data_IF_882590379164
#
_entry.id   IF_882590379164
#
_cell.length_a   1.000
_cell.length_b   1.000
_cell.length_c   1.000
_cell.angle_alpha   90.00
_cell.angle_beta   90.00
_cell.angle_gamma   90.00
#
_symmetry.space_group_name_H-M   'P 1'
#
loop_
_entity.id
_entity.type
_entity.pdbx_description
1 polymer ?
#
# COMPACT_ATOMS: atom_id res chain seq x y z
N UNK A 1 -17.50 -5.53 14.52
CA UNK A 1 -16.54 -6.15 13.61
C UNK A 1 -15.48 -7.36 14.74
N UNK A 2 -16.09 -8.24 14.74
CA UNK A 2 -15.58 -9.28 16.02
C UNK A 2 -14.25 -9.25 16.16
N UNK A 3 -13.90 -9.35 15.08
CA UNK A 3 -11.94 -9.77 14.39
C UNK A 3 -11.53 -8.57 14.69
N UNK A 4 -11.73 -7.61 14.79
CA UNK A 4 -11.01 -5.66 15.07
C UNK A 4 -11.13 -5.47 16.33
N UNK A 5 -12.06 -5.88 17.00
CA UNK A 5 -12.14 -5.44 18.37
C UNK A 5 -11.64 -5.92 19.32
N UNK A 6 -10.65 -7.19 19.26
CA UNK A 6 -9.90 -7.29 20.02
C UNK A 6 -8.40 -7.40 20.00
N UNK A 7 -8.07 -6.63 18.74
CA UNK A 7 -6.89 -6.47 17.56
C UNK A 7 -6.22 -5.00 18.71
N UNK A 8 -4.35 -5.08 18.92
CA UNK A 8 -3.92 -3.87 19.71
C UNK A 8 -2.72 -3.76 18.89
N UNK A 9 -2.93 -2.03 18.31
CA UNK A 9 -1.67 -1.65 17.68
C UNK A 9 -0.66 -1.78 18.41
N UNK A 10 0.45 -2.30 17.79
CA UNK A 10 1.86 -2.04 18.97
C UNK A 10 2.25 -0.45 18.18
N UNK A 11 3.13 0.30 18.83
CA UNK A 11 3.70 1.19 18.56
C UNK A 11 4.65 1.21 17.75
N UNK A 12 5.57 0.00 17.02
CA UNK A 12 6.39 -0.47 16.25
C UNK A 12 5.74 -0.44 15.03
N UNK A 13 4.21 -0.80 14.80
CA UNK A 13 3.51 -1.07 13.84
C UNK A 13 3.43 0.39 13.26
N UNK A 14 3.18 1.72 14.21
CA UNK A 14 2.93 2.93 13.55
C UNK A 14 4.68 3.36 13.31
N UNK A 15 5.21 2.93 13.57
CA UNK A 15 6.82 3.50 13.11
C UNK A 15 6.89 2.98 11.87
N UNK A 16 6.78 1.58 11.76
CA UNK A 16 6.85 0.91 10.58
C UNK A 16 6.27 1.61 9.29
N UNK A 17 4.60 2.58 9.60
CA UNK A 17 4.21 2.70 8.10
C UNK A 17 5.27 4.16 8.33
N UNK A 18 5.64 5.02 9.04
CA UNK A 18 6.15 6.01 8.69
C UNK A 18 7.48 5.98 7.86
N UNK A 19 8.03 4.96 8.88
CA UNK A 19 9.96 4.31 8.20
C UNK A 19 9.72 4.07 6.62
N UNK A 20 8.52 3.43 6.23
CA UNK A 20 8.41 3.63 4.80
C UNK A 20 8.01 4.32 4.12
N UNK A 21 7.41 5.36 4.09
CA UNK A 21 7.92 6.46 3.74
C UNK A 21 8.76 7.50 3.46
N UNK A 22 9.82 6.78 4.23
CA UNK A 22 10.66 7.42 4.09
C UNK A 22 12.05 6.56 2.79
N UNK A 23 12.57 8.08 2.09
CA UNK A 23 13.08 7.05 0.92
C UNK A 23 13.61 5.89 1.88
N UNK A 24 14.26 4.28 1.16
CA UNK A 24 15.45 3.75 1.25
C UNK A 24 16.98 4.16 1.97
N UNK A 25 17.17 5.11 0.33
CA UNK A 25 18.08 5.51 0.37
C UNK A 25 18.67 6.21 1.52
N UNK A 26 18.20 7.42 2.17
CA UNK A 26 18.13 8.14 3.43
C UNK A 26 18.11 7.04 4.64
N UNK A 27 17.72 6.16 4.66
CA UNK A 27 17.14 5.07 5.92
C UNK A 27 18.34 3.89 5.86
N UNK A 28 19.57 3.53 4.45
CA UNK A 28 20.43 3.13 4.51
C UNK A 28 21.88 4.06 4.50
N UNK A 29 21.97 5.10 4.24
CA UNK A 29 22.97 6.01 3.78
C UNK A 29 22.92 7.18 4.75
N UNK A 30 22.41 8.03 5.47
CA UNK A 30 22.05 9.09 5.84
C UNK A 30 21.54 9.21 7.45
N UNK A 31 20.20 8.11 7.45
CA UNK A 31 19.49 7.85 8.58
C UNK A 31 18.61 9.16 9.19
N UNK A 32 17.19 8.23 9.50
CA UNK A 32 16.36 9.48 9.92
C UNK A 32 16.51 10.00 11.54
N UNK A 33 16.69 11.34 11.44
CA UNK A 33 16.39 12.24 12.70
C UNK A 33 15.57 10.97 13.61
N UNK A 34 16.14 11.07 14.58
CA UNK A 34 15.37 10.48 15.36
C UNK A 34 13.93 10.88 16.16
N UNK A 35 14.56 12.12 16.36
CA UNK A 35 13.33 12.98 16.78
C UNK A 35 12.14 13.24 16.34
N UNK A 36 12.32 13.36 14.93
CA UNK A 36 11.61 13.52 13.70
C UNK A 36 10.40 12.41 13.93
N UNK A 37 11.27 10.83 14.34
CA UNK A 37 10.66 9.84 13.86
C UNK A 37 9.86 9.70 15.00
N UNK A 38 10.00 10.48 16.16
CA UNK A 38 8.91 10.10 17.73
C UNK A 38 8.04 11.07 16.99
N UNK A 39 8.55 12.54 17.20
CA UNK A 39 7.02 13.55 16.67
C UNK A 39 5.55 12.91 15.95
N UNK A 40 6.61 12.16 14.41
CA UNK A 40 5.72 11.79 13.74
C UNK A 40 4.82 10.78 14.00
N UNK A 41 5.58 9.53 15.14
CA UNK A 41 4.72 8.71 15.27
C UNK A 41 3.80 9.16 16.59
N UNK A 42 4.09 10.12 17.43
CA UNK A 42 3.18 10.52 18.11
C UNK A 42 2.16 11.53 17.87
N UNK A 43 2.10 11.85 16.74
CA UNK A 43 1.62 12.39 15.62
C UNK A 43 0.43 11.54 14.93
N UNK A 44 1.43 10.09 14.29
CA UNK A 44 0.46 8.83 13.83
C UNK A 44 -0.67 8.53 15.25
N UNK A 45 0.28 8.18 16.47
CA UNK A 45 -1.03 7.73 17.41
C UNK A 45 -2.30 8.48 17.76
N UNK A 46 -2.13 9.55 17.25
CA UNK A 46 -3.26 10.18 17.97
C UNK A 46 -4.18 10.15 16.47
N UNK A 47 -3.40 10.17 15.54
CA UNK A 47 -4.57 9.65 14.27
C UNK A 47 -5.44 8.31 14.38
N UNK A 48 -4.59 7.45 14.63
CA UNK A 48 -4.43 5.94 14.79
C UNK A 48 -6.17 5.97 16.08
N UNK A 49 -5.61 6.56 16.72
CA UNK A 49 -7.05 6.61 18.23
C UNK A 49 -7.89 7.19 17.75
N UNK A 50 -8.00 8.29 16.99
CA UNK A 50 -9.02 8.90 16.22
C UNK A 50 -10.10 8.33 15.16
N UNK A 51 -9.23 7.12 14.80
CA UNK A 51 -9.52 6.51 13.48
C UNK A 51 -9.96 4.80 14.43
N UNK A 52 -10.25 4.83 15.44
CA UNK A 52 -10.33 3.90 16.30
C UNK A 52 -9.89 2.96 17.11
N UNK A 53 -8.76 3.09 16.73
CA UNK A 53 -7.47 1.77 17.08
C UNK A 53 -7.55 2.02 18.93
N UNK A 54 -7.67 0.78 18.73
CA UNK A 54 -7.21 0.33 19.88
C UNK A 54 -5.47 -0.19 20.06
N UNK A 55 -4.48 0.83 21.13
CA UNK A 55 -3.21 0.34 21.47
C UNK A 55 -2.71 0.02 22.23
N UNK A 56 -1.42 -0.92 21.90
CA UNK A 56 -0.46 -1.13 23.27
C UNK A 56 0.37 -0.52 23.55
N UNK A 57 -0.17 0.65 24.41
CA UNK A 57 0.71 1.88 24.72
C UNK A 57 0.48 2.19 26.33
N UNK A 58 1.47 2.06 27.16
CA UNK A 58 1.77 1.65 28.62
C UNK A 58 1.34 3.20 29.19
N UNK A 59 -0.08 3.53 29.51
CA UNK A 59 -0.25 4.72 30.18
C UNK A 59 0.67 5.47 30.95
N UNK A 60 1.58 4.83 31.62
CA UNK A 60 1.89 5.14 33.08
C UNK A 60 3.83 5.35 32.40
N UNK A 61 3.97 5.01 31.43
CA UNK A 61 5.56 5.21 30.68
C UNK A 61 5.70 6.92 30.00
N UNK A 62 6.74 7.46 29.82
CA UNK A 62 6.90 8.32 29.39
C UNK A 62 6.41 7.80 27.97
N UNK A 63 6.24 8.68 26.54
CA UNK A 63 6.33 8.25 25.29
C UNK A 63 7.86 8.14 24.87
N UNK A 64 8.56 8.84 25.56
CA UNK A 64 10.14 8.90 24.93
C UNK A 64 10.59 7.01 25.67
N UNK A 65 10.22 6.52 26.02
CA UNK A 65 11.02 5.36 26.69
C UNK A 65 9.84 4.20 26.11
N UNK A 66 8.56 4.31 26.08
CA UNK A 66 8.14 3.17 25.41
C UNK A 66 8.84 3.27 23.77
N UNK A 67 9.01 4.05 22.80
CA UNK A 67 9.29 4.30 21.46
C UNK A 67 10.49 3.92 21.54
N UNK A 68 11.94 4.39 22.34
CA UNK A 68 12.97 3.80 22.48
C UNK A 68 13.11 2.31 23.16
N UNK A 69 13.04 1.69 23.64
CA UNK A 69 12.00 0.48 24.29
C UNK A 69 11.43 -0.48 22.84
N UNK A 70 10.61 0.41 22.23
CA UNK A 70 10.05 -0.40 21.21
C UNK A 70 11.23 -0.44 19.96
N UNK A 71 12.12 0.39 19.75
CA UNK A 71 12.90 0.55 19.03
C UNK A 71 14.51 -0.72 19.30
N UNK A 72 14.45 -0.50 20.50
CA UNK A 72 15.43 -1.57 21.15
C UNK A 72 15.23 -3.20 20.77
N UNK A 73 13.47 -3.42 20.41
CA UNK A 73 13.05 -5.01 20.53
C UNK A 73 13.33 -5.11 18.97
N UNK A 74 13.69 -4.36 18.05
CA UNK A 74 13.76 -4.12 16.68
C UNK A 74 15.06 -4.33 16.32
N UNK A 75 15.88 -4.47 16.81
CA UNK A 75 17.18 -4.39 16.32
C UNK A 75 17.78 -5.12 15.00
N UNK A 76 17.24 -5.99 15.26
CA UNK A 76 17.29 -6.77 13.62
C UNK A 76 16.49 -5.93 12.50
N UNK A 77 16.07 -5.37 12.38
CA UNK A 77 15.00 -4.29 11.37
C UNK A 77 15.67 -3.38 11.01
N UNK A 78 15.65 -1.91 12.30
CA UNK A 78 16.65 -1.24 12.53
C UNK A 78 17.28 -0.95 13.75
N UNK A 79 18.52 0.15 13.39
CA UNK A 79 19.63 0.18 14.50
C UNK A 79 19.29 1.89 14.33
N UNK A 80 19.77 2.43 15.87
CA UNK A 80 20.37 4.15 16.00
C UNK A 80 21.50 3.88 16.25
N UNK A 81 22.39 5.18 15.40
CA UNK A 81 23.76 5.38 15.42
C UNK A 81 23.46 6.87 15.62
N UNK A 82 24.26 7.74 16.90
CA UNK A 82 24.25 9.37 16.98
C UNK A 82 23.21 10.34 16.54
N UNK A 83 21.79 10.02 17.06
CA UNK A 83 20.66 10.37 17.35
C UNK A 83 19.78 10.01 16.10
N UNK A 84 20.22 9.09 14.97
CA UNK A 84 19.39 8.13 14.17
C UNK A 84 19.22 7.12 13.76
N UNK A 85 18.17 6.93 12.75
CA UNK A 85 17.60 5.45 12.65
C UNK A 85 18.36 5.26 10.80
N UNK A 86 18.68 4.03 11.14
CA UNK A 86 18.60 3.26 9.63
C UNK A 86 18.56 1.75 10.04
N UNK A 87 18.18 1.45 8.67
CA UNK A 87 17.99 0.24 8.34
C UNK A 87 18.64 -0.79 8.37
N UNK A 88 18.35 -2.00 8.90
CA UNK A 88 19.61 -3.45 9.00
C UNK A 88 19.19 -3.53 7.44
N UNK A 89 20.52 -3.73 6.70
CA UNK A 89 19.98 -4.88 5.34
C UNK A 89 20.72 -5.79 5.46
N UNK A 90 20.24 -7.03 5.06
CA UNK A 90 20.60 -8.52 5.35
C UNK A 90 21.80 -8.59 4.88
N UNK A 91 22.68 -9.53 5.94
CA UNK A 91 24.17 -9.99 5.26
C UNK A 91 24.73 -9.36 5.42
N UNK A 92 26.14 -9.75 5.87
CA UNK A 92 27.34 -9.12 4.98
C UNK A 92 27.75 -9.88 3.73
N UNK A 93 28.04 -9.19 2.42
CA UNK A 93 28.22 -9.58 1.05
C UNK A 93 29.43 -11.41 1.48
N UNK A 94 29.20 -12.44 0.86
CA UNK A 94 29.60 -13.49 0.87
C UNK A 94 31.00 -13.13 0.36
N UNK A 95 32.17 -12.60 1.03
CA UNK A 95 33.44 -12.36 -0.03
C UNK A 95 33.91 -11.13 -0.22
N UNK A 96 35.02 -10.92 -1.00
CA UNK A 96 35.48 -9.52 -1.30
C UNK A 96 35.09 -8.58 -2.91
N UNK A 97 33.65 -9.71 -3.76
CA UNK A 97 33.75 -9.47 -4.25
C UNK A 97 32.24 -8.09 -4.50
N UNK A 98 32.68 -6.77 -5.00
CA UNK A 98 31.59 -5.55 -4.96
C UNK A 98 30.24 -6.60 -5.04
N UNK A 99 29.11 -5.61 -3.90
CA UNK A 99 27.42 -6.07 -4.42
C UNK A 99 27.01 -5.60 -5.97
N UNK A 100 26.52 -6.32 -6.59
CA UNK A 100 25.94 -6.31 -7.69
C UNK A 100 24.99 -5.36 -7.49
N UNK A 101 24.32 -4.08 -8.26
CA UNK A 101 23.10 -3.34 -8.63
C UNK A 101 22.04 -4.34 -7.80
N UNK A 102 21.45 -5.48 -8.63
CA UNK A 102 20.70 -5.98 -7.93
C UNK A 102 20.41 -6.44 -6.68
N UNK A 103 21.46 -7.38 -6.37
CA UNK A 103 22.12 -7.83 -5.09
C UNK A 103 21.37 -6.55 -4.22
N UNK A 104 22.07 -5.29 -4.03
CA UNK A 104 21.74 -4.31 -2.94
C UNK A 104 20.56 -3.74 -3.22
N UNK A 105 19.69 -4.32 -4.46
CA UNK A 105 17.96 -3.82 -4.40
C UNK A 105 17.37 -4.98 -3.55
N UNK A 106 18.36 -5.96 -3.44
CA UNK A 106 17.49 -7.48 -3.01
C UNK A 106 17.44 -7.47 -1.63
N UNK A 107 18.69 -6.98 -1.02
CA UNK A 107 18.95 -6.73 0.59
C UNK A 107 18.46 -5.39 0.80
N UNK A 108 17.77 -4.57 -0.03
CA UNK A 108 17.27 -3.20 0.91
C UNK A 108 15.84 -4.03 0.62
N UNK A 109 15.38 -4.54 -0.31
CA UNK A 109 13.93 -5.15 -0.40
C UNK A 109 13.59 -5.81 0.69
N UNK A 110 14.59 -7.25 1.25
CA UNK A 110 14.58 -7.61 2.20
C UNK A 110 14.05 -7.30 3.79
N UNK A 111 14.79 -6.06 3.86
CA UNK A 111 14.46 -4.80 5.09
C UNK A 111 13.61 -4.37 4.84
N UNK A 112 12.83 -3.67 3.73
CA UNK A 112 11.81 -2.99 3.50
C UNK A 112 10.40 -4.05 3.37
N UNK A 113 10.47 -5.46 3.08
CA UNK A 113 9.60 -6.36 3.23
C UNK A 113 9.22 -7.19 5.17
N UNK A 114 10.46 -6.82 5.39
CA UNK A 114 10.46 -6.73 7.07
C UNK A 114 9.12 -6.00 7.77
N UNK A 115 9.64 -4.74 7.53
CA UNK A 115 8.90 -3.27 7.85
C UNK A 115 7.26 -3.55 7.37
N UNK A 116 7.40 -3.86 6.05
CA UNK A 116 5.71 -3.59 5.43
C UNK A 116 4.91 -4.73 6.37
N UNK A 117 5.66 -5.74 6.67
CA UNK A 117 4.95 -7.11 7.59
C UNK A 117 4.60 -6.71 9.14
N UNK A 118 5.10 -5.47 9.41
CA UNK A 118 4.54 -4.82 10.90
C UNK A 118 3.76 -3.71 10.56
N UNK A 119 3.77 -3.01 9.39
CA UNK A 119 2.86 -1.53 9.32
C UNK A 119 1.75 -2.69 8.62
N UNK A 120 0.93 -3.80 8.10
CA UNK A 120 -0.10 -4.85 7.75
C UNK A 120 -0.58 -4.84 9.23
N UNK A 121 -0.14 -4.82 10.43
CA UNK A 121 -1.12 -5.27 11.61
C UNK A 121 -1.76 -4.18 12.04
N UNK A 122 -1.14 -2.55 11.10
CA UNK A 122 -2.06 -1.22 11.69
C UNK A 122 -2.96 -0.87 10.85
N UNK A 123 -2.26 -1.41 9.45
CA UNK A 123 -3.43 -1.28 8.24
C UNK A 123 -4.68 -1.13 7.74
N UNK A 124 -5.46 -2.16 8.58
CA UNK A 124 -6.51 -1.98 9.02
C UNK A 124 -7.87 -0.52 9.46
N UNK A 125 -6.95 -0.19 9.93
CA UNK A 125 -7.42 1.10 11.03
C UNK A 125 -7.35 2.17 9.63
N UNK A 126 -6.44 2.61 8.61
CA UNK A 126 -6.32 3.67 7.92
C UNK A 126 -6.48 2.91 6.21
N UNK A 127 -7.03 1.64 5.88
CA UNK A 127 -7.17 1.16 4.98
C UNK A 127 -8.58 2.21 4.13
N UNK A 128 -9.40 2.39 4.87
CA UNK A 128 -11.04 2.83 4.58
C UNK A 128 -11.17 4.65 4.07
N UNK A 129 -10.15 5.52 5.13
CA UNK A 129 -9.39 6.88 5.01
C UNK A 129 -8.56 6.71 3.88
N UNK A 130 -7.62 5.99 3.73
CA UNK A 130 -6.81 5.94 2.96
C UNK A 130 -7.48 5.80 0.83
N UNK A 131 -9.03 4.98 1.11
CA UNK A 131 -9.38 4.72 -0.26
C UNK A 131 -9.70 6.49 -0.84
N UNK A 132 -10.47 6.51 0.34
CA UNK A 132 -10.82 8.14 0.09
C UNK A 132 -10.05 9.38 -0.15
N UNK A 133 -8.98 9.29 0.48
CA UNK A 133 -7.82 10.18 0.41
C UNK A 133 -7.43 10.19 -1.08
N UNK A 134 -7.05 8.75 -1.33
CA UNK A 134 -6.63 8.44 -2.63
C UNK A 134 -7.97 8.81 -3.61
N UNK A 135 -8.96 8.52 -3.76
CA UNK A 135 -10.22 8.89 -4.45
C UNK A 135 -10.07 10.54 -4.77
N UNK A 136 -10.06 10.87 -3.42
CA UNK A 136 -10.04 12.45 -3.95
C UNK A 136 -8.58 13.51 -4.76
N UNK A 137 -7.47 12.76 -4.39
CA UNK A 137 -6.23 13.10 -4.94
C UNK A 137 -6.56 12.86 -6.85
N UNK A 138 -7.03 11.50 -6.71
CA UNK A 138 -6.55 10.84 -8.52
C UNK A 138 -7.74 11.28 -9.13
N UNK A 139 -8.82 11.44 -8.65
CA UNK A 139 -10.04 12.49 -9.26
C UNK A 139 -10.38 13.79 -9.64
N UNK A 140 -9.40 14.48 -8.44
CA UNK A 140 -9.20 15.28 -8.72
C UNK A 140 -11.19 16.10 -8.34
N UNK A 141 -11.89 15.08 -8.28
CA UNK A 141 -13.27 15.62 -7.78
C UNK A 141 -13.95 16.07 -6.59
N UNK A 142 -14.72 16.49 -5.67
CA UNK A 142 -15.19 16.75 -5.00
C UNK A 142 -16.48 16.75 -4.79
N UNK A 143 -16.63 16.32 -6.09
CA UNK A 143 -18.19 15.20 -5.86
C UNK A 143 -18.41 13.65 -5.16
N UNK A 144 -19.26 13.46 -4.52
CA UNK A 144 -19.41 12.43 -3.43
C UNK A 144 -19.51 10.98 -4.59
N UNK A 145 -20.21 11.31 -5.92
CA UNK A 145 -20.80 10.18 -6.36
C UNK A 145 -19.65 9.59 -7.47
N UNK A 146 -18.37 10.76 -7.94
CA UNK A 146 -17.79 10.46 -8.28
C UNK A 146 -16.56 10.06 -7.29
N UNK A 147 -16.46 10.25 -6.35
CA UNK A 147 -15.25 9.75 -5.23
C UNK A 147 -16.20 8.20 -4.81
N UNK A 148 -17.17 7.77 -4.58
CA UNK A 148 -17.97 7.15 -4.29
C UNK A 148 -17.69 5.85 -5.35
N UNK A 149 -17.66 6.40 -6.67
CA UNK A 149 -17.84 5.12 -7.53
C UNK A 149 -15.95 4.90 -7.45
N UNK A 150 -14.98 6.07 -7.47
CA UNK A 150 -13.66 5.71 -7.57
C UNK A 150 -13.15 4.81 -6.14
N UNK A 151 -13.61 4.76 -5.10
CA UNK A 151 -13.58 4.36 -3.74
C UNK A 151 -13.97 3.05 -4.01
N UNK A 152 -15.44 2.55 -4.46
CA UNK A 152 -15.60 1.53 -4.88
C UNK A 152 -14.31 0.74 -5.99
N UNK A 153 -13.93 1.30 -6.83
CA UNK A 153 -13.45 0.29 -7.65
C UNK A 153 -11.93 0.16 -7.03
N UNK A 154 -11.81 0.96 -5.95
CA UNK A 154 -9.98 0.60 -5.14
C UNK A 154 -10.42 -0.54 -4.35
N UNK A 155 -11.70 -0.23 -4.09
CA UNK A 155 -11.84 -1.69 -2.84
C UNK A 155 -12.06 -3.14 -3.61
N UNK A 156 -13.17 -3.06 -4.98
CA UNK A 156 -12.39 -4.14 -5.60
C UNK A 156 -11.09 -4.04 -6.27
N UNK A 157 -10.29 -3.64 -6.23
CA UNK A 157 -9.22 -3.59 -7.46
C UNK A 157 -8.05 -4.37 -5.95
N UNK A 158 -8.47 -4.18 -4.72
CA UNK A 158 -7.46 -4.15 -3.94
C UNK A 158 -8.30 -5.23 -3.03
N UNK A 159 -9.16 -5.94 -3.25
CA UNK A 159 -10.15 -6.74 -2.02
C UNK A 159 -9.62 -8.28 -1.87
N UNK A 160 -8.22 -8.16 -2.65
CA UNK A 160 -7.34 -9.14 -2.10
C UNK A 160 -6.15 -8.87 -1.08
N UNK A 161 -5.60 -7.83 -1.07
CA UNK A 161 -4.91 -7.09 -0.49
C UNK A 161 -5.53 -6.87 1.09
N UNK A 162 -6.78 -6.42 1.13
CA UNK A 162 -7.41 -5.82 1.78
C UNK A 162 -8.67 -6.49 2.35
N UNK A 163 -9.00 -6.63 3.83
CA UNK A 163 -10.38 -7.48 3.97
C UNK A 163 -11.63 -6.36 4.01
N UNK A 164 -12.45 -6.55 3.31
CA UNK A 164 -13.73 -5.62 3.10
C UNK A 164 -14.85 -6.44 3.39
N UNK A 165 -15.72 -6.47 4.09
CA UNK A 165 -16.99 -6.81 3.78
C UNK A 165 -18.18 -6.82 2.81
N UNK A 166 -18.56 -7.94 2.09
CA UNK A 166 -19.17 -7.65 1.14
C UNK A 166 -20.40 -6.75 1.19
N UNK A 167 -20.99 -6.33 0.23
CA UNK A 167 -22.38 -5.13 0.06
C UNK A 167 -22.07 -3.79 1.01
N UNK A 168 -20.42 -3.74 1.33
CA UNK A 168 -20.49 -2.99 2.54
C UNK A 168 -20.37 -1.08 1.81
N UNK A 169 -20.02 -1.61 0.67
CA UNK A 169 -19.12 -0.29 0.04
C UNK A 169 -19.54 1.03 0.79
N UNK A 170 -21.03 1.59 0.46
CA UNK A 170 -21.32 2.64 0.82
C UNK A 170 -21.10 2.99 2.05
N UNK A 171 -21.45 2.10 2.93
CA UNK A 171 -21.07 2.12 4.76
C UNK A 171 -19.40 2.35 4.96
N UNK A 172 -18.84 1.79 4.63
CA UNK A 172 -17.54 2.29 4.41
C UNK A 172 -16.89 3.09 3.87
N UNK A 173 -17.34 3.83 3.01
CA UNK A 173 -17.32 5.40 2.16
C UNK A 173 -17.81 6.38 3.20
N UNK A 174 -19.49 6.55 3.89
CA UNK A 174 -19.59 7.09 4.89
C UNK A 174 -18.49 7.22 6.18
N UNK A 175 -18.21 5.68 6.68
CA UNK A 175 -17.25 5.64 7.72
C UNK A 175 -15.76 6.85 7.73
N UNK A 176 -15.77 6.25 5.99
CA UNK A 176 -14.06 7.00 5.43
C UNK A 176 -14.03 8.72 5.87
N UNK A 177 -15.55 9.15 5.14
CA UNK A 177 -16.03 10.05 5.28
C UNK A 177 -15.96 10.94 6.88
N UNK A 178 -16.85 10.23 7.83
CA UNK A 178 -16.75 10.48 9.17
C UNK A 178 -15.63 11.04 9.95
N UNK A 179 -14.20 9.65 9.46
CA UNK A 179 -13.11 9.70 10.19
C UNK A 179 -12.16 10.58 9.58
N UNK A 180 -12.04 11.05 8.50
CA UNK A 180 -11.64 12.14 8.06
C UNK A 180 -12.16 13.13 8.32
N UNK A 181 -13.52 13.88 8.61
CA UNK A 181 -14.05 14.75 9.59
C UNK A 181 -13.86 14.98 10.34
N UNK A 182 -13.65 13.85 11.10
CA UNK A 182 -13.09 14.24 12.96
C UNK A 182 -12.00 14.57 13.15
N UNK A 183 -10.85 14.47 12.31
CA UNK A 183 -9.52 14.70 12.47
C UNK A 183 -9.65 15.65 11.49
N UNK A 184 -10.61 16.43 10.63
CA UNK A 184 -10.10 18.27 10.25
C UNK A 184 -9.80 17.73 8.90
N UNK A 185 -10.03 16.51 8.31
CA UNK A 185 -8.81 16.70 7.16
C UNK A 185 -9.72 16.83 5.88
N UNK A 186 -11.17 16.79 6.67
CA UNK A 186 -12.04 17.10 4.92
C UNK A 186 -13.16 18.12 5.44
N UNK A 187 -14.26 18.63 4.99
CA UNK A 187 -15.53 18.92 5.43
C UNK A 187 -16.14 18.10 4.35
N UNK A 188 -17.55 17.67 4.58
CA UNK A 188 -18.45 17.04 4.16
C UNK A 188 -20.06 17.71 4.46
N UNK A 189 -20.30 18.01 3.18
CA UNK A 189 -21.50 18.68 3.10
C UNK A 189 -22.67 17.31 2.33
N UNK A 190 -23.67 17.29 1.91
CA UNK A 190 -24.57 16.59 0.89
C UNK A 190 -23.86 15.37 -0.01
N UNK A 191 -23.40 16.71 -1.24
CA UNK A 191 -22.82 16.57 -2.35
C UNK A 191 -21.38 16.42 -2.21
N UNK A 192 -20.59 17.44 -1.45
CA UNK A 192 -19.37 17.46 -1.66
C UNK A 192 -18.66 16.44 -0.67
N UNK A 193 -17.03 16.77 -1.15
CA UNK A 193 -16.03 16.52 -0.25
C UNK A 193 -14.63 17.34 -0.66
N UNK A 194 -14.67 18.56 0.73
CA UNK A 194 -13.48 19.52 0.29
C UNK A 194 -12.57 18.93 1.66
N UNK A 195 -11.25 19.29 0.73
CA UNK A 195 -10.15 19.36 1.57
C UNK A 195 -9.92 20.33 2.50
N UNK A 196 -9.43 20.19 3.48
CA UNK A 196 -8.75 21.63 4.24
C UNK A 196 -7.68 21.63 4.41
N UNK A 197 -6.98 22.87 4.45
CA UNK A 197 -5.76 22.90 5.00
C UNK A 197 -4.76 22.20 5.90
N UNK A 198 -5.74 22.65 6.91
CA UNK A 198 -5.04 21.46 8.08
C UNK A 198 -4.78 20.27 7.60
N UNK A 199 -5.61 19.70 6.83
CA UNK A 199 -5.85 18.30 6.58
C UNK A 199 -4.81 17.56 5.47
N UNK A 200 -4.09 18.65 4.98
CA UNK A 200 -3.33 17.96 3.96
C UNK A 200 -2.11 17.02 4.67
N UNK A 201 -1.33 16.84 5.88
CA UNK A 201 -0.96 16.12 6.21
C UNK A 201 -1.64 14.86 6.64
N UNK A 202 -2.02 14.51 6.87
CA UNK A 202 -3.53 13.47 7.17
C UNK A 202 -3.43 12.90 5.99
N UNK A 203 -4.28 13.55 5.00
CA UNK A 203 -4.37 13.30 3.41
C UNK A 203 -2.88 12.88 2.57
N UNK A 204 -1.74 13.11 2.91
CA UNK A 204 -0.74 12.99 2.47
C UNK A 204 0.03 11.24 3.11
N UNK A 205 -0.05 11.74 4.68
CA UNK A 205 0.08 10.41 4.88
C UNK A 205 -0.90 9.12 4.48
N UNK A 206 -2.36 9.12 4.47
CA UNK A 206 -2.85 7.97 3.72
C UNK A 206 -2.84 7.62 2.15
N UNK A 207 -2.44 8.72 1.61
CA UNK A 207 -2.28 8.55 0.04
C UNK A 207 -0.76 7.45 -0.31
N UNK A 208 0.04 8.03 0.98
CA UNK A 208 1.43 7.29 0.53
C UNK A 208 1.40 6.07 1.40
N UNK A 209 0.77 5.76 2.19
CA UNK A 209 0.11 4.57 2.59
C UNK A 209 -0.46 3.54 1.59
N UNK A 210 -1.04 3.54 0.87
CA UNK A 210 -1.78 2.94 -0.26
C UNK A 210 -0.61 2.91 -1.42
N UNK A 211 0.19 4.16 -1.58
CA UNK A 211 1.01 4.31 -2.75
C UNK A 211 1.63 2.83 -3.45
N UNK A 212 2.63 2.38 -2.61
CA UNK A 212 3.02 1.13 -2.93
C UNK A 212 1.78 -0.12 -3.66
N UNK A 213 0.59 -0.47 -3.03
CA UNK A 213 0.33 -1.10 -3.61
C UNK A 213 -0.85 -0.61 -5.04
N UNK A 214 -0.89 0.49 -5.35
CA UNK A 214 -1.22 0.99 -6.54
C UNK A 214 -0.20 1.05 -7.77
N UNK A 215 1.22 1.51 -7.34
CA UNK A 215 2.40 1.33 -7.88
C UNK A 215 2.41 -0.10 -8.45
N UNK A 216 2.26 -1.25 -7.42
CA UNK A 216 2.40 -2.55 -7.76
C UNK A 216 1.48 -2.87 -8.50
N UNK A 217 0.38 -2.97 -8.17
CA UNK A 217 -0.78 -2.66 -9.75
C UNK A 217 -0.38 -2.28 -10.88
N UNK A 218 -0.29 -1.33 -11.02
CA UNK A 218 0.06 -0.32 -12.47
C UNK A 218 1.04 -0.55 -12.74
N UNK A 219 2.22 -1.41 -12.41
CA UNK A 219 3.92 -2.10 -12.96
C UNK A 219 3.26 -3.25 -13.36
N UNK A 220 2.44 -4.08 -13.08
CA UNK A 220 2.13 -5.41 -13.65
C UNK A 220 0.73 -5.29 -14.38
N UNK A 221 -0.08 -4.32 -14.36
CA UNK A 221 -0.73 -4.12 -15.68
C UNK A 221 -0.44 -3.22 -16.89
N UNK A 222 0.71 -2.74 -16.79
CA UNK A 222 1.68 -2.10 -17.73
C UNK A 222 2.66 -3.89 -18.15
N UNK A 223 2.85 -4.11 -17.44
CA UNK A 223 3.46 -5.87 -18.35
C UNK A 223 2.68 -6.16 -18.49
N UNK A 224 1.39 -6.66 -18.30
CA UNK A 224 0.19 -7.51 -19.27
C UNK A 224 0.16 -6.95 -20.45
N UNK A 225 -0.29 -5.71 -20.84
CA UNK A 225 -0.89 -4.54 -21.95
C UNK A 225 0.68 -5.04 -22.34
N UNK A 226 1.48 -4.56 -22.25
CA UNK A 226 2.80 -4.40 -23.72
C UNK A 226 3.92 -5.64 -23.71
N UNK A 227 4.20 -6.41 -22.38
CA UNK A 227 5.23 -7.33 -22.69
C UNK A 227 4.91 -8.68 -22.79
N UNK A 228 3.87 -8.85 -21.61
CA UNK A 228 3.01 -10.16 -21.18
C UNK A 228 2.81 -11.18 -22.75
N UNK A 229 3.03 -12.26 -22.76
CA UNK A 229 2.12 -13.72 -23.46
C UNK A 229 0.87 -13.18 -23.34
N UNK A 230 -0.39 -13.05 -24.35
CA UNK A 230 -1.33 -13.37 -24.02
C UNK A 230 -2.07 -14.76 -22.83
N UNK A 231 -1.18 -15.65 -22.69
CA UNK A 231 -1.28 -16.77 -22.32
C UNK A 231 -0.05 -17.39 -21.24
N UNK A 232 0.34 -17.46 -20.17
CA UNK A 232 1.12 -17.59 -19.51
C UNK A 232 1.49 -18.40 -17.95
N UNK A 233 1.83 -18.98 -17.33
CA UNK A 233 2.11 -19.24 -16.12
C UNK A 233 2.40 -18.69 -14.91
N UNK A 234 1.39 -18.91 -13.77
CA UNK A 234 2.16 -18.11 -12.35
C UNK A 234 3.79 -17.61 -12.25
N UNK A 235 4.77 -18.95 -12.79
CA UNK A 235 5.95 -19.09 -12.74
C UNK A 235 6.72 -18.23 -13.08
N UNK A 236 6.48 -18.24 -14.66
CA UNK A 236 6.85 -17.10 -15.93
C UNK A 236 6.39 -15.68 -15.38
N UNK A 237 5.04 -15.22 -14.99
CA UNK A 237 4.38 -13.70 -14.55
C UNK A 237 5.78 -13.51 -13.42
N UNK A 238 5.39 -14.41 -12.16
CA UNK A 238 6.46 -13.67 -11.02
C UNK A 238 7.77 -13.60 -11.34
N UNK A 239 8.65 -14.13 -12.30
CA UNK A 239 10.00 -13.94 -12.54
C UNK A 239 9.66 -13.00 -13.76
N UNK A 240 8.86 -12.60 -14.52
CA UNK A 240 9.05 -11.39 -15.25
C UNK A 240 9.02 -10.23 -14.61
N UNK A 241 7.43 -10.05 -13.67
CA UNK A 241 7.24 -8.78 -12.58
C UNK A 241 8.65 -8.96 -11.85
N UNK A 242 9.19 -9.67 -11.37
CA UNK A 242 10.31 -9.59 -10.42
C UNK A 242 11.49 -8.31 -11.46
N UNK A 243 11.88 -9.03 -12.24
CA UNK A 243 12.98 -8.56 -13.27
C UNK A 243 12.21 -7.44 -13.30
N UNK A 244 11.68 -6.95 -14.09
CA UNK A 244 10.84 -5.71 -14.42
C UNK A 244 10.67 -4.59 -13.02
N UNK A 245 10.57 -4.70 -11.72
CA UNK A 245 10.33 -4.45 -10.57
C UNK A 245 11.99 -3.85 -9.78
N UNK A 246 12.90 -4.69 -10.60
CA UNK A 246 14.18 -4.64 -10.06
C UNK A 246 14.69 -3.70 -11.41
N UNK A 247 14.49 -3.85 -12.09
CA UNK A 247 15.06 -2.63 -13.08
C UNK A 247 14.07 -1.57 -12.92
N UNK A 248 12.87 -1.38 -12.32
CA UNK A 248 11.90 0.02 -12.27
C UNK A 248 12.74 0.97 -10.93
N UNK A 249 13.38 -0.14 -9.86
CA UNK A 249 13.79 0.60 -8.52
C UNK A 249 15.53 1.12 -9.01
N UNK A 250 16.13 0.00 -9.92
CA UNK A 250 17.75 0.43 -9.71
C UNK A 250 17.45 1.77 -10.61
N UNK A 251 16.73 2.19 -11.76
CA UNK A 251 16.01 3.20 -12.62
C UNK A 251 15.80 4.31 -11.47
N UNK A 252 15.30 4.18 -10.40
CA UNK A 252 14.23 5.57 -9.97
C UNK A 252 12.78 5.38 -10.27
N UNK A 253 11.84 4.83 -11.22
CA UNK A 253 11.07 4.71 -11.70
C UNK A 253 10.24 4.28 -10.39
N UNK A 254 10.66 3.29 -9.45
CA UNK A 254 10.02 2.85 -8.44
C UNK A 254 10.96 3.13 -6.87
N UNK A 255 10.27 3.60 -6.10
CA UNK A 255 10.56 4.04 -4.83
C UNK A 255 9.85 2.37 -3.17
N UNK A 256 9.40 2.19 -4.12
CA UNK A 256 8.51 1.04 -3.02
C UNK A 256 9.07 -0.37 -3.39
N UNK A 257 9.16 -1.53 -2.47
CA UNK A 257 9.89 -2.19 -2.66
C UNK A 257 8.48 -3.84 -2.92
N UNK A 258 7.32 -3.08 -2.20
CA UNK A 258 6.31 -4.66 -2.26
C UNK A 258 5.83 -5.51 -3.58
N UNK A 259 5.90 -4.22 -4.56
CA UNK A 259 6.10 -5.15 -6.26
C UNK A 259 7.32 -6.94 -5.77
N UNK A 260 8.08 -6.55 -5.43
CA UNK A 260 8.94 -7.87 -5.10
C UNK A 260 8.53 -8.80 -4.64
N UNK A 261 7.73 -8.29 -3.82
CA UNK A 261 6.90 -9.50 -2.67
C UNK A 261 6.21 -10.55 -3.61
N UNK A 262 6.23 -11.76 -3.51
CA UNK A 262 5.36 -13.18 -4.03
C UNK A 262 3.69 -12.73 -3.94
N UNK A 263 3.72 -12.23 -2.68
CA UNK A 263 2.06 -11.79 -2.18
C UNK A 263 1.25 -11.62 -2.70
N UNK A 264 1.92 -9.87 -3.10
CA UNK A 264 1.61 -8.60 -3.90
C UNK A 264 1.39 -9.99 -5.54
N UNK A 265 2.39 -9.64 -5.85
CA UNK A 265 2.17 -10.34 -6.95
C UNK A 265 1.07 -11.40 -7.84
N UNK A 266 0.45 -12.73 -6.61
CA UNK A 266 -0.25 -13.65 -6.66
C UNK A 266 -1.55 -12.80 -6.22
N UNK A 267 -1.50 -11.71 -5.11
CA UNK A 267 -2.76 -10.82 -5.32
C UNK A 267 -3.51 -10.17 -6.37
N UNK A 268 -2.51 -10.02 -7.33
CA UNK A 268 -3.09 -9.19 -8.56
C UNK A 268 -3.72 -9.98 -9.45
N UNK A 269 -2.33 -11.18 -9.50
CA UNK A 269 -3.63 -12.55 -10.51
C UNK A 269 -4.67 -12.72 -9.87
N UNK A 270 -4.89 -12.69 -8.41
CA UNK A 270 -6.03 -13.14 -8.16
C UNK A 270 -7.19 -12.08 -8.21
N UNK A 271 -6.87 -10.63 -7.72
CA UNK A 271 -7.70 -9.85 -8.16
C UNK A 271 -7.82 -10.04 -10.02
N UNK A 272 -7.09 -10.10 -10.70
CA UNK A 272 -7.30 -10.03 -12.05
C UNK A 272 -8.67 -10.88 -12.60
N UNK A 273 -8.39 -12.24 -12.01
CA UNK A 273 -9.51 -13.00 -12.09
C UNK A 273 -11.09 -13.42 -12.05
N UNK A 274 -10.82 -12.59 -9.92
CA UNK A 274 -12.25 -12.41 -9.41
C UNK A 274 -12.83 -10.99 -10.24
N UNK A 275 -12.13 -10.11 -11.04
CA UNK A 275 -12.56 -8.86 -11.65
C UNK A 275 -12.78 -9.20 -13.47
N UNK A 276 -12.31 -10.34 -13.77
CA UNK A 276 -13.01 -11.31 -15.09
C UNK A 276 -11.65 -11.10 -15.78
N UNK A 277 -10.90 -10.42 -15.62
CA UNK A 277 -9.58 -9.61 -16.68
C UNK A 277 -8.95 -10.94 -16.87
N UNK A 278 -8.65 -12.12 -16.45
CA UNK A 278 -7.69 -13.22 -16.72
C UNK A 278 -8.89 -14.43 -16.12
N UNK A 279 -8.50 -15.45 -17.04
CA UNK A 279 -9.23 -17.21 -16.83
C UNK A 279 -8.32 -17.51 -16.26
N UNK A 280 -8.27 -18.71 -15.39
CA UNK A 280 -7.38 -19.92 -15.18
C UNK A 280 -7.98 -20.76 -16.22
N UNK A 281 -7.10 -21.87 -17.05
CA UNK A 281 -7.36 -22.65 -17.21
C UNK A 281 -6.19 -23.51 -16.89
N UNK A 282 -6.93 -24.60 -16.64
CA UNK A 282 -6.25 -26.09 -16.60
C UNK A 282 -5.85 -26.99 -17.21
N UNK A 283 -4.43 -26.47 -17.96
CA UNK A 283 -4.15 -27.51 -19.19
C UNK A 283 -2.76 -28.43 -18.51
N UNK A 284 -2.90 -29.19 -17.96
CA UNK A 284 -1.88 -30.26 -17.48
C UNK A 284 -1.43 -30.54 -16.14
N UNK A 285 -0.50 -30.70 -15.39
CA UNK A 285 0.35 -30.18 -14.27
C UNK A 285 0.34 -28.74 -13.90
N UNK A 286 0.05 -27.76 -14.93
CA UNK A 286 0.62 -26.48 -14.49
C UNK A 286 -0.74 -25.46 -14.88
N UNK A 287 -0.82 -24.72 -14.20
CA UNK A 287 -2.22 -23.83 -13.90
C UNK A 287 -1.63 -22.25 -14.85
N UNK A 288 -2.34 -22.49 -15.97
CA UNK A 288 -1.76 -21.44 -17.11
C UNK A 288 -3.13 -19.86 -17.10
N UNK A 289 -3.06 -18.80 -17.18
CA UNK A 289 -3.86 -17.85 -16.97
C UNK A 289 -3.98 -17.02 -18.65
N UNK A 290 -5.11 -17.34 -18.71
CA UNK A 290 -5.20 -16.34 -20.22
C UNK A 290 -6.02 -14.63 -19.62
N UNK A 291 -4.81 -13.64 -20.23
CA UNK A 291 -5.52 -12.32 -19.94
C UNK A 291 -5.85 -11.45 -20.49
N UNK A 292 -6.73 -10.74 -20.85
CA UNK A 292 -7.61 -9.83 -21.52
C UNK A 292 -7.34 -8.65 -21.06
N UNK A 293 -5.99 -8.32 -22.01
CA UNK A 293 -5.04 -6.91 -22.19
C UNK A 293 -5.89 -6.15 -22.14
N UNK A 294 -6.88 -5.64 -23.12
CA UNK A 294 -8.23 -4.23 -23.20
C UNK A 294 -8.44 -3.98 -21.48
N UNK A 295 -9.03 -4.92 -21.20
CA UNK A 295 -9.78 -4.87 -20.02
C UNK A 295 -8.71 -4.78 -18.81
N UNK A 296 -7.04 -5.14 -18.85
CA UNK A 296 -6.58 -4.91 -17.85
C UNK A 296 -6.37 -3.16 -18.30
N UNK A 297 -6.14 -2.93 -19.74
CA UNK A 297 -5.23 -1.31 -20.08
C UNK A 297 -6.51 -0.62 -19.40
N UNK A 298 -7.73 -0.93 -19.62
CA UNK A 298 -8.85 0.52 -18.72
C UNK A 298 -8.68 0.15 -17.58
N UNK A 299 -8.68 -0.73 -16.71
CA UNK A 299 -8.03 -0.80 -15.37
C UNK A 299 -7.16 -0.09 -14.80
N UNK A 300 -5.95 -0.38 -15.94
CA UNK A 300 -4.59 0.67 -15.48
C UNK A 300 -5.43 1.90 -15.66
N UNK A 301 -5.86 2.52 -16.28
CA UNK A 301 -6.02 3.69 -16.75
C UNK A 301 -7.07 4.59 -15.74
N UNK A 302 -7.83 3.74 -15.28
CA UNK A 302 -8.86 4.16 -14.26
C UNK A 302 -7.94 4.70 -13.27
N UNK A 303 -6.86 3.08 -12.67
CA UNK A 303 -6.53 3.37 -11.67
C UNK A 303 -5.50 4.38 -11.13
N UNK A 304 -5.29 5.13 -12.32
CA UNK A 304 -3.98 6.13 -12.74
C UNK A 304 -5.08 7.60 -13.20
N UNK A 305 -6.09 7.51 -12.93
CA UNK A 305 -6.37 8.27 -12.70
C UNK A 305 -6.84 9.08 -14.12
N UNK A 306 -6.45 8.83 -15.25
CA UNK A 306 -6.42 9.13 -16.82
C UNK A 306 -8.11 8.98 -17.47
N UNK A 307 -9.18 8.09 -17.07
CA UNK A 307 -10.90 8.06 -17.24
C UNK A 307 -11.73 7.45 -15.88
N UNK A 308 -12.65 7.95 -16.05
CA UNK A 308 -13.44 7.75 -14.62
C UNK A 308 -13.79 6.18 -14.57
N UNK A 309 -14.33 5.47 -13.46
CA UNK A 309 -14.44 4.07 -13.53
C UNK A 309 -15.91 3.88 -13.83
N UNK A 310 -16.66 4.75 -14.23
CA UNK A 310 -17.87 4.32 -14.69
C UNK A 310 -17.39 3.64 -16.22
N UNK A 311 -16.30 3.77 -16.76
CA UNK A 311 -16.44 3.41 -18.28
C UNK A 311 -15.74 1.85 -18.09
N UNK A 312 -15.65 1.32 -16.94
CA UNK A 312 -15.83 0.09 -16.71
C UNK A 312 -16.70 -0.98 -17.12
N UNK A 313 -18.23 0.08 -16.50
CA UNK A 313 -19.43 -0.53 -16.85
C UNK A 313 -19.71 -0.42 -18.28
N UNK A 314 -19.64 0.14 -19.24
CA UNK A 314 -19.80 0.45 -20.55
C UNK A 314 -19.83 -0.02 -21.60
N UNK A 315 -19.10 -1.14 -21.47
CA UNK A 315 -18.56 -2.70 -22.47
C UNK A 315 -20.17 -3.82 -22.43
N UNK A 316 -20.71 -3.98 -23.55
CA UNK A 316 -22.01 -4.04 -23.22
C UNK A 316 -22.44 -5.74 -22.97
N UNK A 317 -23.77 -5.85 -22.57
CA UNK A 317 -24.86 -7.13 -22.29
C UNK A 317 -24.69 -7.42 -23.86
N UNK A 318 -24.01 -8.52 -24.58
CA UNK A 318 -24.47 -9.00 -25.95
C UNK A 318 -23.74 -10.47 -25.98
N UNK A 319 -24.35 -11.29 -25.27
CA UNK A 319 -24.34 -12.53 -25.12
C UNK A 319 -25.66 -13.73 -24.66
N UNK A 320 -26.85 -13.15 -25.90
CA UNK A 320 -27.73 -14.14 -26.03
C UNK A 320 -27.66 -14.83 -27.43
#
# INVERSE_FOLDING_TARGET
>A
RIQEEGSRISPWSLMACLLLQVPAAVLTEQGLLWHRLTEKTLWLRRLALDFGAHLNWPEQIPDSDVLLSTLALHRTVVHQKAGRVFLVLGGEPEGRHPVSPEEGVMRTAAAALMLVSYRNQSLHVFVRPALLATAVSVTKSTQRDDLLAYFCFLQDVFSNEFIFVPGRSSQDFEEAGSLLKKCEAVHISQQEVTVSDSGLEVLSFLQELLKPFINSYQLMFRYLCEDADQIFTEKQFLHAVRTLATNAVLSGELDTYEVLSSNVQRNVLSALQRLGMATKMKRSENEEYKVDKAAVGRAGDVLSGKVPPQVLQATPAARL
#
